data_IF_222912904727
#
_entry.id   IF_222912904727
#
_cell.length_a   1.000
_cell.length_b   1.000
_cell.length_c   1.000
_cell.angle_alpha   90.00
_cell.angle_beta   90.00
_cell.angle_gamma   90.00
#
_symmetry.space_group_name_H-M   'P 1'
#
loop_
_entity.id
_entity.type
_entity.pdbx_description
1 polymer ?
#
# COMPACT_ATOMS: atom_id res chain seq x y z
N UNK A 1 -1.97 3.86 -31.18
CA UNK A 1 -1.97 4.18 -29.62
C UNK A 1 -1.41 3.08 -28.88
N UNK A 2 0.08 3.24 -28.47
CA UNK A 2 0.31 2.75 -27.37
C UNK A 2 0.56 3.07 -26.43
N UNK A 3 -0.80 1.69 -25.93
CA UNK A 3 -1.26 1.89 -24.26
C UNK A 3 -0.22 0.98 -23.69
N UNK A 4 0.83 2.15 -23.18
CA UNK A 4 1.54 1.04 -22.22
C UNK A 4 0.80 -0.03 -21.20
N UNK A 5 0.77 -1.32 -21.28
CA UNK A 5 0.08 -2.04 -20.45
C UNK A 5 0.99 -1.73 -19.04
N UNK A 6 -0.07 -1.15 -18.06
CA UNK A 6 0.85 -1.22 -16.65
C UNK A 6 0.36 -2.67 -15.90
N UNK A 7 1.30 -3.40 -15.88
CA UNK A 7 1.55 -4.61 -14.93
C UNK A 7 1.87 -4.81 -13.51
N UNK A 8 1.01 -4.76 -13.05
CA UNK A 8 0.56 -4.97 -11.26
C UNK A 8 1.95 -5.49 -10.79
N UNK A 9 3.36 -5.17 -10.07
CA UNK A 9 4.22 -5.91 -9.54
C UNK A 9 3.56 -6.21 -8.04
N UNK A 10 3.95 -7.45 -7.57
CA UNK A 10 3.86 -8.25 -5.92
C UNK A 10 3.86 -6.87 -4.74
N UNK A 11 5.19 -6.08 -4.91
CA UNK A 11 4.89 -5.26 -3.73
C UNK A 11 4.31 -3.60 -4.10
N UNK A 12 3.45 -3.51 -5.05
CA UNK A 12 2.59 -2.68 -5.72
C UNK A 12 1.90 -1.82 -4.45
N UNK A 13 1.44 -1.28 -4.47
CA UNK A 13 0.00 -0.69 -2.94
C UNK A 13 -1.31 -0.39 -4.16
N UNK A 14 -2.12 -0.63 -3.47
CA UNK A 14 -3.31 -0.61 -4.45
C UNK A 14 -4.40 0.00 -3.49
N UNK A 15 -4.86 1.20 -3.75
CA UNK A 15 -5.85 2.15 -3.01
C UNK A 15 -7.59 1.94 -3.91
N UNK A 16 -8.42 1.16 -3.48
CA UNK A 16 -9.66 0.94 -3.67
C UNK A 16 -10.65 1.42 -2.92
N UNK A 17 -11.83 1.45 -3.27
CA UNK A 17 -13.26 0.74 -2.65
C UNK A 17 -12.94 -0.14 -1.66
N UNK A 18 -13.88 -0.46 -1.15
CA UNK A 18 -14.21 -2.02 -0.47
C UNK A 18 -14.06 -3.08 -1.65
N UNK A 19 -13.50 -4.14 -1.35
CA UNK A 19 -13.81 -5.35 -2.33
C UNK A 19 -13.88 -6.32 -1.78
N UNK A 20 -14.62 -7.21 -2.66
CA UNK A 20 -15.65 -8.33 -2.16
C UNK A 20 -14.47 -9.37 -1.55
N UNK A 21 -12.79 -9.01 -2.07
CA UNK A 21 -11.83 -9.80 -1.66
C UNK A 21 -11.16 -9.14 -0.46
N UNK A 22 -11.30 -8.03 -0.33
CA UNK A 22 -9.93 -7.05 0.53
C UNK A 22 -11.26 -6.07 1.51
N UNK A 23 -11.49 -6.31 2.46
CA UNK A 23 -11.71 -4.80 3.62
C UNK A 23 -10.91 -3.75 3.61
N UNK A 24 -10.04 -4.14 3.47
CA UNK A 24 -9.41 -2.52 3.39
C UNK A 24 -9.14 -2.07 2.37
N UNK A 25 -9.58 -0.65 2.25
CA UNK A 25 -9.15 0.18 1.17
C UNK A 25 -7.31 0.71 0.88
N UNK A 26 -6.91 0.20 1.16
CA UNK A 26 -5.19 -0.06 1.02
C UNK A 26 -4.50 -1.23 1.04
N UNK A 27 -4.07 -1.85 -0.04
CA UNK A 27 -3.17 -3.29 0.16
C UNK A 27 -2.29 -3.64 -0.71
N UNK A 28 -1.87 -4.27 -0.20
CA UNK A 28 -0.43 -4.80 -0.96
C UNK A 28 -1.24 -6.10 -2.65
N UNK A 29 -0.68 -5.71 -3.89
CA UNK A 29 -0.70 -6.64 -4.37
C UNK A 29 -0.50 -7.81 -4.87
N UNK A 30 0.71 -8.35 -3.63
CA UNK A 30 0.58 -9.80 -3.00
C UNK A 30 -0.29 -9.96 -2.78
N UNK A 31 -1.09 -9.44 -1.54
CA UNK A 31 -1.95 -9.60 -0.52
C UNK A 31 -3.04 -10.38 -0.99
N UNK A 32 -3.90 -9.57 -1.83
CA UNK A 32 -5.06 -9.25 -2.62
C UNK A 32 -4.57 -10.49 -3.76
N UNK A 33 -3.21 -10.92 -4.43
CA UNK A 33 -2.94 -12.25 -5.25
C UNK A 33 -3.18 -13.41 -4.36
N UNK A 34 -3.01 -13.12 -3.30
CA UNK A 34 -2.68 -14.72 -2.22
C UNK A 34 -4.40 -14.88 -2.11
N UNK A 35 -4.78 -13.83 -1.62
CA UNK A 35 -6.75 -13.97 -1.51
C UNK A 35 -7.41 -14.48 -2.89
N UNK A 36 -6.73 -14.03 -4.23
CA UNK A 36 -7.42 -14.78 -5.26
C UNK A 36 -7.15 -16.13 -5.45
N UNK A 37 -5.49 -16.25 -5.17
CA UNK A 37 -5.02 -17.29 -5.56
C UNK A 37 -5.63 -18.88 -4.58
N UNK A 38 -6.05 -18.27 -3.25
CA UNK A 38 -6.75 -19.33 -2.35
C UNK A 38 -8.33 -19.53 -2.71
N UNK A 39 -8.87 -18.65 -3.58
CA UNK A 39 -10.10 -18.84 -3.82
C UNK A 39 -10.31 -19.39 -5.99
N UNK A 40 -9.31 -19.61 -6.31
CA UNK A 40 -8.75 -20.66 -7.41
C UNK A 40 -8.84 -21.99 -7.51
N UNK A 41 -9.38 -22.93 -8.42
CA UNK A 41 -9.10 -24.32 -8.41
C UNK A 41 -7.61 -24.54 -8.67
N UNK A 42 -6.68 -23.74 -9.45
CA UNK A 42 -5.86 -23.88 -10.59
C UNK A 42 -4.84 -23.12 -10.04
N UNK A 43 -3.64 -22.88 -9.01
CA UNK A 43 -2.74 -21.97 -8.50
C UNK A 43 -1.82 -21.99 -9.62
N UNK A 44 -1.79 -22.46 -10.55
CA UNK A 44 -0.67 -22.16 -11.73
C UNK A 44 -1.06 -21.13 -12.34
N UNK A 45 -2.27 -20.89 -12.64
CA UNK A 45 -3.01 -19.14 -13.23
C UNK A 45 -2.38 -18.17 -13.09
N UNK A 46 -2.46 -17.76 -11.50
CA UNK A 46 -1.58 -16.08 -11.36
C UNK A 46 -0.38 -16.47 -10.93
N UNK A 47 0.70 -17.53 -11.08
CA UNK A 47 2.35 -18.10 -11.57
C UNK A 47 3.01 -18.31 -12.81
N UNK A 48 3.21 -19.25 -12.71
CA UNK A 48 3.80 -19.48 -14.43
C UNK A 48 2.78 -19.76 -15.70
N UNK A 49 1.45 -20.21 -15.51
CA UNK A 49 0.67 -20.40 -16.06
C UNK A 49 0.05 -21.93 -16.13
N UNK A 50 -0.86 -22.53 -16.52
CA UNK A 50 -1.47 -23.59 -17.04
C UNK A 50 -1.37 -24.21 -18.50
N UNK A 51 -0.99 -25.30 -18.98
CA UNK A 51 -0.29 -25.55 -20.26
C UNK A 51 -1.96 -25.99 -20.96
N UNK A 52 -2.01 -25.13 -22.40
CA UNK A 52 -3.31 -25.47 -22.77
C UNK A 52 -2.83 -25.87 -24.75
N UNK A 53 -3.72 -26.01 -25.20
CA UNK A 53 -3.78 -25.79 -26.68
C UNK A 53 -4.93 -24.69 -27.13
N UNK A 54 -4.36 -23.70 -28.21
CA UNK A 54 -5.04 -22.45 -28.59
C UNK A 54 -5.36 -23.19 -29.99
N UNK A 55 -6.80 -23.31 -30.29
CA UNK A 55 -7.60 -22.92 -31.91
C UNK A 55 -7.77 -21.79 -32.00
N UNK A 56 -7.28 -20.87 -33.16
CA UNK A 56 -7.74 -19.61 -33.35
C UNK A 56 -8.34 -19.79 -34.82
N UNK A 57 -9.58 -18.77 -35.01
CA UNK A 57 -9.97 -19.21 -36.18
C UNK A 57 -8.68 -19.08 -37.55
N UNK A 58 -8.84 -19.74 -38.67
CA UNK A 58 -8.22 -19.78 -39.83
C UNK A 58 -6.74 -21.15 -39.40
N UNK A 59 -6.24 -21.21 -38.06
CA UNK A 59 -5.05 -21.76 -37.81
C UNK A 59 -5.23 -23.10 -37.58
N UNK A 60 -4.31 -23.94 -37.21
CA UNK A 60 -4.32 -25.29 -36.00
C UNK A 60 -4.09 -25.26 -34.85
N UNK A 61 -4.44 -26.18 -33.73
CA UNK A 61 -4.12 -26.23 -32.52
C UNK A 61 -3.14 -25.83 -32.11
N UNK A 62 -2.47 -25.09 -31.69
CA UNK A 62 -1.15 -24.27 -31.27
C UNK A 62 -0.90 -24.77 -29.60
N UNK A 63 0.05 -25.54 -29.12
CA UNK A 63 0.26 -25.43 -27.34
C UNK A 63 0.96 -24.13 -26.93
N UNK A 64 0.94 -24.01 -26.02
CA UNK A 64 1.00 -22.89 -25.44
C UNK A 64 0.85 -23.29 -23.42
N UNK A 65 0.99 -21.95 -23.15
CA UNK A 65 0.39 -21.29 -21.45
C UNK A 65 -0.67 -20.28 -21.51
N UNK A 66 -1.76 -21.03 -20.56
CA UNK A 66 -3.17 -19.59 -20.07
C UNK A 66 -2.23 -19.00 -18.77
N UNK A 67 -2.34 -17.77 -18.29
CA UNK A 67 -2.08 -16.77 -17.07
C UNK A 67 -3.02 -15.74 -17.05
N UNK A 68 -2.85 -15.32 -15.51
CA UNK A 68 -4.01 -14.39 -15.31
C UNK A 68 -3.08 -13.26 -14.50
N UNK A 69 -2.94 -11.95 -15.06
CA UNK A 69 -2.58 -10.90 -14.63
C UNK A 69 -3.43 -10.04 -14.54
N UNK A 70 -3.14 -8.75 -13.17
CA UNK A 70 -3.74 -7.92 -12.75
C UNK A 70 -2.86 -6.41 -13.73
N UNK A 71 -3.84 -5.59 -15.00
CA UNK A 71 -3.50 -4.79 -15.15
C UNK A 71 -4.31 -3.31 -14.46
N UNK A 72 -3.47 -2.30 -14.38
CA UNK A 72 -3.67 -1.11 -14.11
C UNK A 72 -3.79 0.24 -15.19
N UNK A 73 -5.05 0.53 -15.21
CA UNK A 73 -5.62 1.70 -16.29
C UNK A 73 -5.31 3.05 -15.83
N UNK A 74 -4.55 3.70 -16.25
CA UNK A 74 -4.65 5.10 -15.54
C UNK A 74 -5.48 6.01 -16.72
N UNK A 75 -6.61 6.93 -15.97
CA UNK A 75 -7.19 7.59 -16.36
C UNK A 75 -6.46 8.52 -17.80
N UNK A 76 -5.18 8.70 -17.23
CA UNK A 76 -4.84 9.91 -17.85
C UNK A 76 -3.21 8.92 -18.26
N UNK A 77 -3.08 9.39 -19.73
CA UNK A 77 -1.40 8.45 -19.99
C UNK A 77 -0.11 9.09 -19.49
N UNK A 78 0.51 8.43 -18.42
CA UNK A 78 1.90 8.45 -17.86
C UNK A 78 2.43 9.48 -18.55
N UNK A 79 2.87 10.63 -18.08
CA UNK A 79 3.63 11.35 -18.60
C UNK A 79 4.90 11.23 -18.23
N UNK A 80 5.78 10.84 -18.96
CA UNK A 80 7.32 10.28 -18.91
C UNK A 80 8.26 11.21 -17.84
N UNK A 81 7.98 11.21 -16.55
CA UNK A 81 9.19 11.96 -16.04
C UNK A 81 10.68 12.06 -16.52
N UNK A 82 10.25 13.14 -16.74
CA UNK A 82 11.50 13.85 -17.79
C UNK A 82 13.11 14.28 -16.44
N UNK A 83 13.68 12.36 -17.08
CA UNK A 83 15.30 12.49 -16.01
C UNK A 83 15.76 14.33 -15.89
N UNK A 84 15.83 14.64 -14.80
CA UNK A 84 16.05 15.89 -14.05
C UNK A 84 17.24 15.64 -14.86
N UNK A 85 17.99 16.82 -15.19
CA UNK A 85 19.00 17.59 -15.74
C UNK A 85 20.13 17.63 -14.82
N UNK A 86 21.06 17.16 -14.60
CA UNK A 86 22.09 17.23 -13.65
C UNK A 86 22.52 18.26 -13.59
N UNK A 87 22.33 19.02 -11.91
CA UNK A 87 23.18 20.49 -11.60
C UNK A 87 24.12 20.55 -11.92
N UNK A 88 24.33 21.96 -12.69
CA UNK A 88 25.78 22.25 -13.02
C UNK A 88 27.17 22.15 -11.89
N UNK A 89 28.31 22.01 -11.91
CA UNK A 89 29.04 22.13 -11.02
C UNK A 89 29.25 23.25 -10.60
N UNK A 90 28.50 24.33 -9.34
CA UNK A 90 29.31 25.12 -9.14
C UNK A 90 30.57 25.49 -8.91
N UNK A 91 31.35 26.21 -9.88
CA UNK A 91 32.81 26.68 -9.83
C UNK A 91 32.98 27.52 -8.39
N UNK A 92 33.73 26.48 -7.51
CA UNK A 92 34.40 27.16 -6.09
C UNK A 92 35.52 28.18 -6.38
N UNK A 93 35.15 29.20 -6.37
CA UNK A 93 36.70 30.23 -6.35
C UNK A 93 37.28 30.18 -4.79
N UNK A 94 38.19 29.64 -4.66
CA UNK A 94 38.76 29.87 -3.02
C UNK A 94 39.90 30.98 -2.99
N UNK A 95 39.92 30.84 -1.73
CA UNK A 95 41.43 31.94 -1.02
C UNK A 95 40.85 33.13 -0.69
N UNK A 96 41.07 33.81 0.57
CA UNK A 96 42.21 33.33 1.45
C UNK A 96 41.34 34.62 2.56
N UNK A 97 41.88 34.15 3.94
CA UNK A 97 42.48 34.41 5.07
C UNK A 97 42.62 35.71 5.78
N UNK A 98 42.19 36.00 7.26
CA UNK A 98 42.89 36.42 7.94
C UNK A 98 42.33 36.98 9.32
N UNK A 99 42.98 36.13 10.67
CA UNK A 99 42.86 36.64 11.81
C UNK A 99 42.10 36.94 12.58
N UNK A 100 41.91 36.10 13.75
CA UNK A 100 41.55 36.48 15.18
C UNK A 100 41.22 37.68 15.54
N UNK A 101 39.97 38.24 16.36
CA UNK A 101 40.10 38.32 17.94
C UNK A 101 38.59 38.22 18.17
N UNK A 102 39.29 37.99 19.89
CA UNK A 102 38.55 37.80 20.69
C UNK A 102 37.42 37.83 21.46
N UNK A 103 36.56 37.19 22.36
CA UNK A 103 36.06 37.53 23.68
C UNK A 103 34.25 37.25 22.79
N UNK A 104 32.84 36.69 23.30
CA UNK A 104 33.04 36.69 24.96
C UNK A 104 31.83 35.43 24.93
N UNK A 105 31.45 34.98 26.06
CA UNK A 105 30.54 34.62 26.74
C UNK A 105 28.92 34.24 26.25
N UNK A 106 27.79 33.64 25.94
CA UNK A 106 27.45 32.63 27.48
C UNK A 106 26.48 31.37 27.08
N UNK A 107 26.80 30.58 28.14
CA UNK A 107 25.83 29.48 28.07
C UNK A 107 24.37 29.98 28.94
N UNK A 108 23.24 29.44 28.02
CA UNK A 108 22.27 29.35 28.75
C UNK A 108 21.46 27.64 28.62
N UNK A 109 21.82 26.47 29.65
CA UNK A 109 21.10 25.52 29.96
C UNK A 109 20.09 25.84 30.59
N UNK A 110 18.72 25.20 30.00
CA UNK A 110 17.70 24.88 30.97
C UNK A 110 17.33 23.54 30.43
N UNK A 111 17.81 22.32 31.57
CA UNK A 111 17.36 21.49 31.57
C UNK A 111 15.79 21.78 32.70
N UNK A 112 14.69 21.55 32.75
CA UNK A 112 14.05 20.48 33.61
C UNK A 112 12.65 20.40 33.25
N UNK A 113 11.85 19.04 33.88
CA UNK A 113 11.56 17.88 33.12
C UNK A 113 10.15 17.20 33.07
N UNK A 114 9.87 16.08 32.68
CA UNK A 114 9.17 15.03 32.70
C UNK A 114 8.57 15.35 34.03
N UNK A 115 6.97 16.05 33.97
CA UNK A 115 5.92 15.30 35.04
C UNK A 115 5.09 14.13 34.17
N UNK A 116 4.90 13.19 34.93
CA UNK A 116 4.83 11.90 34.51
C UNK A 116 3.60 12.15 36.41
N UNK A 117 2.21 12.11 36.45
CA UNK A 117 0.90 11.81 36.98
C UNK A 117 -0.13 11.62 35.63
N UNK A 118 -0.62 9.99 35.65
CA UNK A 118 -1.10 9.21 36.40
C UNK A 118 -2.61 9.44 36.26
N UNK A 119 -3.56 8.30 36.15
CA UNK A 119 -4.59 7.87 36.00
C UNK A 119 -5.85 7.83 34.61
N UNK A 120 -5.85 6.61 34.23
CA UNK A 120 -7.01 6.23 33.82
C UNK A 120 -8.42 7.06 34.18
N UNK A 121 -8.87 7.40 32.89
CA UNK A 121 -10.74 7.59 32.73
C UNK A 121 -10.96 7.25 31.14
N UNK A 122 -11.05 6.18 31.15
CA UNK A 122 -11.92 5.59 30.31
C UNK A 122 -13.80 6.03 30.59
N UNK A 123 -13.94 7.33 29.59
CA UNK A 123 -15.39 7.34 29.84
C UNK A 123 -16.16 5.94 29.27
N UNK A 124 -16.83 5.52 29.78
CA UNK A 124 -18.04 4.57 30.08
C UNK A 124 -19.30 5.24 29.10
N UNK A 125 -19.39 6.78 28.95
CA UNK A 125 -20.67 6.90 28.09
C UNK A 125 -21.08 5.76 26.86
N UNK A 126 -21.28 4.69 26.91
CA UNK A 126 -21.61 3.64 26.50
C UNK A 126 -23.81 3.84 26.36
N UNK A 127 -24.53 4.14 25.75
CA UNK A 127 -26.00 4.00 25.50
C UNK A 127 -26.46 3.22 26.83
N UNK A 128 -27.79 3.01 27.39
CA UNK A 128 -28.49 2.55 27.98
C UNK A 128 -28.65 1.48 27.15
N UNK A 129 -28.73 -0.04 27.53
CA UNK A 129 -28.95 -1.21 26.63
C UNK A 129 -30.85 -1.19 26.54
N UNK A 130 -31.30 -1.10 25.78
CA UNK A 130 -32.65 -0.25 25.15
C UNK A 130 -33.76 -1.84 25.67
N UNK A 131 -32.98 -3.33 26.26
CA UNK A 131 -33.33 -4.23 26.20
C UNK A 131 -33.62 -4.51 27.67
N UNK A 132 -34.87 -4.75 28.28
CA UNK A 132 -34.97 -4.95 30.00
C UNK A 132 -35.02 -6.79 29.57
N UNK A 133 -34.25 -7.16 30.34
CA UNK A 133 -33.34 -8.41 30.15
C UNK A 133 -34.43 -9.13 31.49
N UNK A 134 -34.96 -10.45 30.91
CA UNK A 134 -35.84 -11.35 31.75
C UNK A 134 -36.32 -12.29 30.44
N UNK A 135 -35.37 -13.23 30.53
CA UNK A 135 -35.69 -14.30 30.02
C UNK A 135 -34.11 -15.09 30.17
N UNK A 136 -33.74 -16.39 30.77
CA UNK A 136 -32.88 -17.09 30.84
C UNK A 136 -32.52 -18.35 30.11
N UNK A 137 -33.60 -18.99 29.28
CA UNK A 137 -34.11 -19.27 28.30
C UNK A 137 -34.31 -18.75 26.46
N UNK A 138 -34.00 -17.92 26.39
CA UNK A 138 -34.18 -17.70 24.42
C UNK A 138 -33.09 -18.40 23.65
N UNK A 139 -33.38 -19.44 23.68
CA UNK A 139 -33.27 -20.41 22.31
C UNK A 139 -33.48 -19.94 21.02
N UNK A 140 -32.22 -18.65 20.17
CA UNK A 140 -31.99 -18.14 19.28
C UNK A 140 -32.01 -18.70 18.06
N UNK A 141 -32.72 -19.38 17.26
CA UNK A 141 -32.99 -20.04 16.07
C UNK A 141 -31.58 -19.29 15.15
N UNK A 142 -30.39 -19.88 14.52
CA UNK A 142 -30.43 -20.04 12.99
C UNK A 142 -30.84 -20.54 12.44
N UNK A 143 -31.80 -20.22 11.02
CA UNK A 143 -31.84 -21.11 10.27
C UNK A 143 -31.72 -19.85 8.76
#
# INVERSE_FOLDING_TARGET
>A
MDDSQIFLKEDDVLSAPTSALMYQCTFKVNEYMTILNSRLLEERLLSDGMDCELLSSGKGWTQGKVRLRLEFIPIEPEVKEQKALPAAPEESDTAQNNAEDSSDSEQIDTNEPLDVTDSTEISNDFPISRYPDSNPHSRGMWS
#
